data_IF_398866791904
#
_entry.id   IF_398866791904
#
_cell.length_a   1.000
_cell.length_b   1.000
_cell.length_c   1.000
_cell.angle_alpha   90.00
_cell.angle_beta   90.00
_cell.angle_gamma   90.00
#
_symmetry.space_group_name_H-M   'P 1'
#
loop_
_entity.id
_entity.type
_entity.pdbx_description
1 polymer ?
#
# COMPACT_ATOMS: atom_id res chain seq x y z
N UNK A 1 6.32 20.86 19.78
CA UNK A 1 5.19 20.39 20.31
C UNK A 1 3.92 21.31 19.24
N UNK A 2 5.19 22.58 19.00
CA UNK A 2 3.83 23.78 18.24
C UNK A 2 3.48 23.17 16.69
N UNK A 3 4.46 22.76 16.22
CA UNK A 3 4.75 21.69 14.55
C UNK A 3 4.17 20.73 14.01
N UNK A 4 3.91 19.69 15.49
CA UNK A 4 2.91 18.41 15.23
C UNK A 4 1.89 18.90 14.00
N UNK A 5 0.81 19.54 14.08
CA UNK A 5 0.11 19.67 13.11
C UNK A 5 0.28 20.05 11.64
N UNK A 6 1.41 21.39 11.43
CA UNK A 6 2.05 21.50 10.27
C UNK A 6 2.54 20.00 9.77
N UNK A 7 3.58 19.02 10.62
CA UNK A 7 4.03 18.14 9.87
C UNK A 7 3.02 16.88 9.82
N UNK A 8 1.58 16.92 10.11
CA UNK A 8 0.56 16.08 9.81
C UNK A 8 -0.02 16.37 8.12
N UNK A 9 0.03 17.96 8.24
CA UNK A 9 -0.66 18.22 6.87
C UNK A 9 0.25 17.59 5.61
N UNK A 10 1.83 18.09 5.63
CA UNK A 10 2.69 18.04 4.94
C UNK A 10 2.82 16.84 4.70
N UNK A 11 2.81 15.72 5.34
CA UNK A 11 3.12 14.10 5.30
C UNK A 11 1.54 13.64 5.04
N UNK A 12 0.94 14.32 5.25
CA UNK A 12 -0.48 14.00 4.82
C UNK A 12 -0.86 13.97 2.82
N UNK A 13 -0.52 15.14 2.74
CA UNK A 13 -0.46 16.15 1.33
C UNK A 13 0.03 14.75 0.40
N UNK A 14 1.48 14.13 0.89
CA UNK A 14 2.45 13.30 0.27
C UNK A 14 1.60 12.03 -0.47
N UNK A 15 1.23 11.43 0.24
CA UNK A 15 0.61 9.95 -0.21
C UNK A 15 -0.53 10.33 -1.25
N UNK A 16 -1.18 11.64 -1.11
CA UNK A 16 -2.62 11.59 -1.95
C UNK A 16 -1.66 12.45 -3.40
N UNK A 17 -0.62 12.99 -2.99
CA UNK A 17 -0.27 13.47 -4.71
C UNK A 17 0.52 12.30 -5.19
N UNK A 18 0.94 11.25 -4.35
CA UNK A 18 1.73 10.05 -5.33
C UNK A 18 0.94 8.88 -5.66
N UNK A 19 -0.58 8.72 -4.68
CA UNK A 19 -1.72 7.95 -5.35
C UNK A 19 -2.10 8.81 -6.97
N UNK A 20 -2.74 9.91 -6.76
CA UNK A 20 -2.64 10.83 -8.01
C UNK A 20 -1.54 10.79 -8.99
N UNK A 21 -0.79 10.34 -8.74
CA UNK A 21 0.52 10.08 -9.94
C UNK A 21 0.37 8.80 -10.30
N UNK A 22 -0.08 7.59 -9.23
CA UNK A 22 0.04 6.48 -9.79
C UNK A 22 -1.73 5.91 -10.44
N UNK A 23 -2.44 6.87 -10.17
CA UNK A 23 -3.41 6.61 -11.16
C UNK A 23 -3.51 6.82 -12.61
N UNK A 24 -2.47 8.01 -13.11
CA UNK A 24 -2.33 8.87 -14.21
C UNK A 24 -1.43 7.33 -14.52
N UNK A 25 -0.24 7.40 -14.13
CA UNK A 25 0.53 6.42 -14.64
C UNK A 25 -0.04 4.79 -15.06
N UNK A 26 -0.96 4.13 -13.84
CA UNK A 26 -1.70 2.70 -14.30
C UNK A 26 -2.58 3.63 -15.44
N UNK A 27 -3.84 4.21 -15.88
CA UNK A 27 -4.47 4.43 -17.18
C UNK A 27 -3.48 4.69 -17.93
N UNK A 28 -2.41 5.26 -17.83
CA UNK A 28 -2.06 5.82 -19.26
C UNK A 28 -0.72 4.78 -19.41
N UNK A 29 -0.67 3.26 -18.78
CA UNK A 29 -0.04 2.36 -19.23
C UNK A 29 -1.04 1.41 -19.50
N UNK A 30 -2.21 1.37 -19.23
CA UNK A 30 -2.85 0.39 -19.54
C UNK A 30 -3.90 0.94 -21.20
N UNK A 31 -3.56 2.18 -21.37
CA UNK A 31 -4.34 2.53 -22.50
C UNK A 31 -3.68 2.59 -23.58
N UNK A 32 -2.31 2.89 -23.89
CA UNK A 32 -0.86 2.66 -24.43
C UNK A 32 -0.59 1.30 -24.39
N UNK A 33 -0.74 0.44 -23.31
CA UNK A 33 -0.32 -1.54 -23.92
C UNK A 33 0.16 -2.04 -24.99
N UNK A 34 -1.51 -1.98 -25.77
CA UNK A 34 -1.47 -2.68 -27.36
C UNK A 34 -0.25 -1.66 -27.76
N UNK A 35 -0.22 -0.70 -28.77
CA UNK A 35 0.59 0.44 -28.91
C UNK A 35 2.28 -0.07 -29.03
N UNK A 36 2.22 -0.43 -27.10
CA UNK A 36 3.71 -0.26 -27.03
C UNK A 36 4.23 -1.78 -27.13
N UNK A 37 3.68 -2.75 -27.34
CA UNK A 37 3.70 -4.10 -27.39
C UNK A 37 3.74 -4.19 -29.22
N UNK A 38 3.23 -3.43 -30.42
CA UNK A 38 3.28 -3.29 -31.51
C UNK A 38 4.78 -2.84 -31.58
N UNK A 39 5.02 -1.79 -31.01
CA UNK A 39 6.45 -0.87 -31.29
C UNK A 39 7.54 -2.38 -30.73
N UNK A 40 7.06 -3.26 -30.40
CA UNK A 40 8.36 -3.85 -29.35
C UNK A 40 8.71 -3.65 -28.08
N UNK A 41 8.40 -2.57 -27.50
CA UNK A 41 8.50 -1.66 -26.37
C UNK A 41 8.42 -2.66 -25.31
N UNK A 42 8.27 -4.26 -25.11
CA UNK A 42 8.07 -4.88 -24.04
C UNK A 42 8.97 -4.58 -22.86
N UNK A 43 9.96 -3.77 -22.62
CA UNK A 43 11.54 -4.06 -22.26
C UNK A 43 10.45 -2.64 -21.06
N UNK A 44 10.30 -1.73 -21.62
CA UNK A 44 9.99 -0.32 -21.17
C UNK A 44 8.44 -0.23 -20.33
N UNK A 45 7.60 -1.22 -20.73
CA UNK A 45 6.37 -1.50 -20.03
C UNK A 45 6.92 -2.31 -19.22
N UNK A 46 7.59 -3.61 -18.68
CA UNK A 46 8.32 -3.90 -17.65
C UNK A 46 8.87 -2.68 -16.49
N UNK A 47 9.81 -2.02 -17.22
CA UNK A 47 10.52 -1.22 -16.32
C UNK A 47 9.58 -0.25 -15.74
N UNK A 48 8.31 0.64 -16.31
CA UNK A 48 7.40 1.43 -15.47
C UNK A 48 6.72 0.55 -14.82
N UNK A 49 6.07 -0.78 -15.04
CA UNK A 49 5.16 -1.82 -13.79
C UNK A 49 6.36 -1.89 -12.61
N UNK A 50 8.11 -2.55 -12.61
CA UNK A 50 8.90 -2.70 -11.36
C UNK A 50 9.20 -1.40 -11.84
N UNK A 51 9.36 -1.03 -11.80
CA UNK A 51 10.45 0.49 -11.01
C UNK A 51 9.67 1.73 -11.00
N UNK A 52 8.74 2.22 -11.88
CA UNK A 52 8.04 3.37 -11.58
C UNK A 52 7.03 3.15 -10.95
N UNK A 53 6.06 2.41 -11.16
CA UNK A 53 4.63 1.95 -10.23
C UNK A 53 5.31 1.71 -9.26
N UNK A 54 5.41 0.40 -9.08
CA UNK A 54 6.15 -0.41 -7.43
C UNK A 54 6.85 0.82 -7.10
N UNK A 55 7.90 1.63 -7.64
CA UNK A 55 8.21 2.82 -7.02
C UNK A 55 7.46 3.45 -5.91
N UNK A 56 6.20 4.17 -6.81
CA UNK A 56 5.61 5.11 -6.05
C UNK A 56 4.68 4.64 -5.18
N UNK A 57 4.38 3.12 -5.44
CA UNK A 57 3.47 2.71 -5.05
C UNK A 57 4.32 2.08 -3.10
N UNK A 58 5.41 1.55 -2.90
CA UNK A 58 6.21 1.74 -2.20
C UNK A 58 6.70 2.74 -0.64
N UNK A 59 6.29 4.49 -2.20
CA UNK A 59 6.51 5.64 -1.61
C UNK A 59 4.81 5.96 -0.81
N UNK A 60 4.17 5.94 -2.00
CA UNK A 60 2.61 6.29 -1.33
C UNK A 60 2.41 5.02 -0.14
N UNK A 61 2.60 4.48 0.33
CA UNK A 61 2.05 3.27 1.72
C UNK A 61 2.87 3.72 2.74
N UNK A 62 4.61 3.84 2.24
CA UNK A 62 5.15 3.97 3.16
C UNK A 62 4.26 5.87 4.31
N UNK A 63 4.42 6.61 3.02
CA UNK A 63 3.93 7.78 3.65
C UNK A 63 2.64 7.68 4.25
N UNK A 64 1.57 6.77 3.64
CA UNK A 64 0.26 6.45 4.25
C UNK A 64 0.94 5.99 5.81
N UNK A 65 1.53 4.85 5.73
CA UNK A 65 1.95 4.69 7.30
C UNK A 65 2.49 5.25 8.45
N UNK A 66 3.31 6.55 8.04
CA UNK A 66 3.92 7.95 8.63
C UNK A 66 2.67 8.66 8.56
N UNK A 67 1.90 8.95 8.07
CA UNK A 67 0.72 9.90 8.31
C UNK A 67 0.00 9.49 9.16
N UNK A 68 -0.52 8.14 9.79
CA UNK A 68 -1.51 7.41 10.61
C UNK A 68 -0.57 7.52 12.06
N UNK A 69 0.85 7.74 11.80
CA UNK A 69 1.51 7.55 13.33
C UNK A 69 1.93 9.14 13.93
N UNK A 70 1.56 9.82 12.60
CA UNK A 70 1.25 11.88 13.04
C UNK A 70 -0.08 11.79 13.55
N UNK A 71 -1.36 10.80 12.58
CA UNK A 71 -2.69 11.32 13.58
C UNK A 71 -2.53 10.84 14.77
N UNK A 72 -1.80 9.77 14.97
CA UNK A 72 -1.22 8.97 16.68
C UNK A 72 -1.27 10.05 17.94
N UNK A 73 0.24 10.80 17.04
CA UNK A 73 0.63 12.10 18.15
C UNK A 73 -0.28 13.00 17.97
N UNK A 74 -0.83 13.72 17.10
CA UNK A 74 -1.77 14.77 17.55
C UNK A 74 -2.84 14.78 18.48
N UNK A 75 -2.97 12.77 18.30
CA UNK A 75 -4.38 12.82 19.17
C UNK A 75 -3.70 12.84 20.72
N UNK A 76 -2.62 12.31 21.03
CA UNK A 76 -2.07 12.18 22.13
C UNK A 76 -1.71 13.48 22.81
N UNK A 77 -1.05 13.79 21.88
CA UNK A 77 -0.33 15.64 22.22
C UNK A 77 -1.15 16.78 22.38
N UNK A 78 -2.07 16.83 21.40
CA UNK A 78 -2.86 17.70 21.20
C UNK A 78 -4.44 17.30 21.42
N UNK A 79 -4.85 16.00 21.26
CA UNK A 79 -6.50 15.88 21.91
C UNK A 79 -6.45 14.91 23.29
N UNK A 80 -5.59 15.36 23.73
CA UNK A 80 -5.16 14.49 25.17
C UNK A 80 -5.83 13.32 25.56
N UNK A 81 -6.01 12.77 24.09
CA UNK A 81 -6.24 11.12 24.05
C UNK A 81 -5.19 10.34 24.84
N UNK A 82 -6.05 8.53 25.57
CA UNK A 82 -4.51 8.12 26.29
C UNK A 82 -4.26 7.42 25.32
N UNK A 83 -2.74 7.22 25.42
CA UNK A 83 -1.78 6.75 24.70
C UNK A 83 -2.43 5.32 23.82
N UNK A 84 -2.92 4.12 24.94
CA UNK A 84 -3.61 2.99 25.05
C UNK A 84 -4.65 3.30 23.86
N UNK A 85 -5.97 3.91 24.17
CA UNK A 85 -6.58 4.45 23.11
C UNK A 85 -6.37 4.47 21.68
N UNK A 86 -5.25 5.79 21.53
CA UNK A 86 -5.04 6.24 20.29
C UNK A 86 -3.86 4.84 19.46
N UNK A 87 -3.25 4.50 20.14
CA UNK A 87 -2.76 3.13 19.28
C UNK A 87 -3.44 2.05 18.70
N UNK A 88 -4.35 2.04 20.11
CA UNK A 88 -5.44 1.01 19.26
C UNK A 88 -6.40 1.65 18.32
N UNK A 89 -6.81 2.88 17.87
CA UNK A 89 -8.01 3.63 16.71
C UNK A 89 -6.69 3.12 15.28
N UNK A 90 -5.54 4.12 15.86
CA UNK A 90 -4.48 3.78 14.56
C UNK A 90 -4.33 2.21 14.18
N UNK A 91 -3.90 1.47 14.48
CA UNK A 91 -3.82 0.09 14.58
C UNK A 91 -5.47 -0.71 14.22
N UNK A 92 -6.29 -0.18 14.31
CA UNK A 92 -7.71 -0.74 13.78
C UNK A 92 -7.88 0.39 12.04
N UNK A 93 -7.43 1.75 12.28
CA UNK A 93 -7.12 2.37 11.01
C UNK A 93 -6.63 1.58 9.70
N UNK A 94 -5.19 1.13 10.14
CA UNK A 94 -4.27 0.05 9.84
C UNK A 94 -4.66 -0.71 9.16
N UNK A 95 -5.41 -1.75 9.90
CA UNK A 95 -6.12 -2.86 9.24
C UNK A 95 -7.02 -2.84 8.35
N UNK A 96 -7.81 -2.05 8.60
CA UNK A 96 -8.87 -1.37 7.63
C UNK A 96 -8.28 -1.01 6.13
N UNK A 97 -7.54 -0.12 6.07
CA UNK A 97 -6.18 0.20 5.28
C UNK A 97 -5.67 -1.05 4.27
N UNK A 98 -4.83 -2.26 4.99
CA UNK A 98 -4.47 -3.00 4.63
C UNK A 98 -5.53 -4.07 4.07
N UNK A 99 -6.46 -4.15 4.44
CA UNK A 99 -7.62 -4.80 3.56
C UNK A 99 -8.35 -4.46 2.47
N UNK A 100 -8.68 -3.15 2.94
CA UNK A 100 -8.80 -2.51 1.45
C UNK A 100 -7.98 -2.36 0.53
N UNK A 101 -7.00 -2.36 0.76
CA UNK A 101 -6.00 -2.66 -0.43
C UNK A 101 -5.60 -3.23 -0.91
N UNK A 102 -6.06 -4.91 -0.33
CA UNK A 102 -6.15 -6.10 -0.77
C UNK A 102 -7.08 -6.45 -1.54
N UNK A 103 -8.20 -5.98 -1.11
CA UNK A 103 -9.77 -6.13 -1.87
C UNK A 103 -9.27 -5.55 -2.85
N UNK A 104 -9.13 -3.80 -3.18
CA UNK A 104 -9.25 -3.17 -4.15
C UNK A 104 -7.56 -3.72 -4.86
N UNK A 105 -6.64 -4.37 -4.98
CA UNK A 105 -5.69 -4.88 -5.71
C UNK A 105 -6.29 -6.10 -6.47
N UNK A 106 -6.90 -6.86 -5.46
CA UNK A 106 -7.46 -8.32 -6.01
C UNK A 106 -8.68 -8.30 -7.14
N UNK A 107 -9.35 -7.71 -6.34
CA UNK A 107 -10.93 -7.78 -7.14
C UNK A 107 -11.23 -6.83 -8.11
N UNK A 108 -10.79 -5.16 -7.62
CA UNK A 108 -11.52 -4.06 -8.48
C UNK A 108 -10.17 -3.56 -9.10
N UNK A 109 -9.31 -3.59 -9.04
CA UNK A 109 -7.92 -2.93 -10.09
C UNK A 109 -7.02 -3.64 -10.55
N UNK A 110 -7.78 -5.08 -10.45
CA UNK A 110 -6.39 -6.08 -11.15
C UNK A 110 -6.09 -5.65 -12.56
N UNK A 111 -6.86 -5.48 -13.32
CA UNK A 111 -6.13 -4.92 -14.76
C UNK A 111 -5.00 -4.16 -14.55
N UNK A 112 -4.89 -3.46 -13.23
CA UNK A 112 -3.66 -1.95 -13.30
C UNK A 112 -2.83 -2.48 -12.16
N UNK A 113 -3.62 -3.24 -11.39
CA UNK A 113 -2.28 -3.42 -10.04
C UNK A 113 -2.10 -4.76 -10.07
N UNK A 114 -1.81 -5.56 -10.87
CA UNK A 114 -1.73 -6.70 -10.80
C UNK A 114 -0.32 -6.99 -10.56
N UNK A 115 0.65 -6.24 -11.24
CA UNK A 115 1.97 -6.37 -11.07
C UNK A 115 2.56 -5.67 -9.63
N UNK A 116 1.57 -4.87 -9.15
CA UNK A 116 1.77 -4.26 -7.68
C UNK A 116 2.41 -4.77 -6.75
N UNK A 117 2.65 -5.57 -6.04
CA UNK A 117 3.20 -6.15 -5.12
C UNK A 117 3.46 -5.32 -3.94
N UNK A 118 4.57 -4.60 -4.19
CA UNK A 118 5.04 -3.53 -2.67
C UNK A 118 4.63 -3.16 -2.01
N UNK A 119 3.00 -2.43 -2.12
CA UNK A 119 2.49 -2.19 -0.91
C UNK A 119 2.32 -2.96 0.23
N UNK A 120 2.14 -4.40 -0.35
CA UNK A 120 2.15 -6.04 0.68
C UNK A 120 3.40 -5.52 1.73
N UNK A 121 4.14 -5.42 1.25
CA UNK A 121 5.67 -5.77 1.58
C UNK A 121 5.65 -4.74 2.73
N UNK A 122 5.52 -3.26 1.95
CA UNK A 122 5.42 -2.16 3.23
C UNK A 122 4.50 -2.24 4.05
N UNK A 123 4.04 -2.97 4.04
CA UNK A 123 2.92 -3.44 5.39
C UNK A 123 3.51 -4.00 6.29
N UNK A 124 4.39 -5.36 5.68
CA UNK A 124 4.58 -6.20 6.46
C UNK A 124 6.06 -5.79 7.24
N UNK A 125 6.68 -4.59 6.37
CA UNK A 125 7.72 -4.18 7.29
C UNK A 125 7.86 -3.00 8.06
N UNK A 126 6.64 -2.27 7.41
CA UNK A 126 6.00 -1.36 9.10
C UNK A 126 5.56 -2.07 10.21
N UNK A 127 4.77 -3.34 9.85
CA UNK A 127 4.59 -4.04 11.22
C UNK A 127 5.30 -4.47 11.76
N UNK A 128 6.08 -5.01 11.10
CA UNK A 128 7.83 -5.96 11.75
C UNK A 128 8.57 -5.25 12.39
N UNK A 129 8.92 -3.93 11.83
CA UNK A 129 9.40 -2.59 12.89
C UNK A 129 8.66 -2.12 13.88
N UNK A 130 7.63 -2.24 13.71
CA UNK A 130 6.39 -1.79 15.01
C UNK A 130 6.63 -3.15 16.30
N UNK A 131 6.23 -4.13 15.19
CA UNK A 131 6.75 -5.35 16.29
C UNK A 131 7.99 -5.52 16.93
N UNK A 132 9.27 -5.32 16.14
CA UNK A 132 10.50 -5.18 16.92
C UNK A 132 10.80 -3.93 17.62
N UNK A 133 10.21 -3.12 18.41
CA UNK A 133 9.90 -1.89 19.10
C UNK A 133 8.97 -1.53 19.97
N UNK A 134 8.27 -2.32 19.96
CA UNK A 134 6.98 -2.29 21.04
C UNK A 134 6.57 -3.70 21.46
N UNK A 135 7.38 -5.00 21.13
CA UNK A 135 7.04 -6.26 22.06
C UNK A 135 7.75 -6.33 22.79
N UNK A 136 6.63 -6.56 24.34
CA UNK A 136 7.39 -6.99 25.30
C UNK A 136 6.44 -8.61 25.70
N UNK A 137 7.73 -9.43 26.03
CA UNK A 137 7.00 -10.73 26.00
C UNK A 137 6.70 -10.93 27.63
N UNK A 138 7.20 -9.54 28.54
CA UNK A 138 6.95 -9.80 30.08
C UNK A 138 5.09 -9.45 30.44
N UNK A 139 5.15 -8.21 29.74
CA UNK A 139 4.03 -7.32 30.30
C UNK A 139 2.33 -7.99 29.42
N UNK A 140 2.33 -8.63 28.49
CA UNK A 140 1.51 -9.55 27.60
C UNK A 140 0.46 -8.13 27.20
N UNK A 141 0.66 -7.48 26.90
CA UNK A 141 -0.18 -6.17 26.57
C UNK A 141 -0.70 -6.47 25.15
N UNK A 142 -2.09 -6.40 25.49
CA UNK A 142 -3.16 -6.52 24.10
C UNK A 142 -2.71 -5.91 23.06
N UNK A 143 -2.01 -4.49 22.97
CA UNK A 143 -1.57 -4.07 21.70
C UNK A 143 -0.42 -5.10 21.35
N UNK A 144 0.52 -5.80 21.88
CA UNK A 144 1.77 -5.87 21.92
C UNK A 144 1.42 -7.80 20.77
N UNK A 145 -0.37 -8.34 21.05
CA UNK A 145 -0.53 -9.28 20.52
C UNK A 145 -1.21 -8.87 19.23
N UNK A 146 -2.05 -7.81 19.06
CA UNK A 146 -2.49 -7.53 17.91
C UNK A 146 -1.67 -6.78 16.90
N UNK A 147 -0.20 -6.41 17.30
CA UNK A 147 0.48 -6.27 16.17
C UNK A 147 1.03 -7.53 15.73
N UNK A 148 1.71 -8.65 16.34
CA UNK A 148 1.74 -10.11 15.92
C UNK A 148 0.66 -10.51 15.31
N UNK A 149 -0.43 -10.57 15.56
CA UNK A 149 -1.80 -10.86 14.82
C UNK A 149 -1.58 -10.65 13.42
N UNK A 150 -1.86 -9.04 13.24
CA UNK A 150 -1.73 -8.44 12.22
C UNK A 150 -0.43 -8.32 11.53
N UNK A 151 0.81 -8.25 11.76
CA UNK A 151 1.80 -9.07 11.05
C UNK A 151 1.27 -10.36 10.48
N UNK A 152 0.85 -11.24 11.44
CA UNK A 152 0.73 -12.76 10.43
C UNK A 152 0.05 -12.39 9.32
N UNK A 153 -0.86 -11.57 9.85
CA UNK A 153 -1.99 -11.59 8.43
C UNK A 153 -1.54 -10.93 7.09
N UNK A 154 -1.01 -9.94 7.56
CA UNK A 154 -0.03 -8.79 6.53
C UNK A 154 0.70 -10.21 5.96
N UNK A 155 1.49 -10.86 6.54
CA UNK A 155 2.85 -11.92 5.65
C UNK A 155 1.60 -12.48 4.94
N UNK A 156 0.86 -13.28 5.65
CA UNK A 156 -0.32 -14.60 4.50
C UNK A 156 -1.28 -13.28 3.36
N UNK A 157 -1.34 -12.59 3.10
CA UNK A 157 -2.14 -11.79 2.27
C UNK A 157 -0.20 -11.15 1.22
N UNK A 158 0.32 -10.96 1.96
CA UNK A 158 1.99 -10.84 0.61
C UNK A 158 1.90 -12.16 0.44
N UNK A 159 1.92 -13.40 0.55
CA UNK A 159 1.64 -14.78 -0.04
C UNK A 159 0.62 -14.68 -1.13
N UNK A 160 -0.44 -14.61 -0.28
CA UNK A 160 -1.33 -14.84 -1.50
C UNK A 160 -1.38 -13.70 -2.42
N UNK A 161 -1.37 -12.37 -2.46
CA UNK A 161 -0.99 -11.81 -3.31
C UNK A 161 -0.13 -12.19 -4.23
N UNK A 162 1.20 -12.88 -4.14
CA UNK A 162 2.21 -12.96 -4.92
C UNK A 162 1.70 -15.11 -5.76
N UNK A 163 1.19 -15.42 -5.06
CA UNK A 163 0.55 -16.54 -5.86
C UNK A 163 -0.57 -16.21 -6.19
N UNK A 164 -1.65 -15.47 -6.29
CA UNK A 164 -2.61 -14.75 -7.40
C UNK A 164 -2.04 -14.59 -8.67
N UNK A 165 -1.16 -13.18 -8.42
CA UNK A 165 -0.30 -12.75 -9.12
C UNK A 165 0.55 -13.88 -9.94
N UNK A 166 0.89 -14.83 -9.83
CA UNK A 166 1.88 -15.81 -10.46
C UNK A 166 0.86 -16.66 -11.22
N UNK A 167 -0.22 -16.89 -10.65
CA UNK A 167 -1.80 -17.61 -11.45
C UNK A 167 -1.98 -17.20 -12.41
N UNK A 168 -2.92 -16.06 -11.99
CA UNK A 168 -3.29 -15.03 -12.83
C UNK A 168 -2.16 -14.58 -14.16
N UNK A 169 -1.16 -14.60 -13.96
CA UNK A 169 -0.02 -14.13 -15.04
C UNK A 169 0.16 -15.62 -16.41
N UNK A 170 0.20 -16.92 -15.42
CA UNK A 170 -0.14 -18.04 -16.33
C UNK A 170 -1.53 -18.05 -16.98
N UNK A 171 -2.38 -17.96 -16.27
CA UNK A 171 -3.53 -18.50 -16.27
C UNK A 171 -4.22 -17.44 -17.31
N UNK A 172 -4.22 -16.04 -17.32
CA UNK A 172 -5.10 -14.78 -17.88
C UNK A 172 -4.23 -13.89 -18.11
N UNK A 173 -2.76 -14.08 -19.03
CA UNK A 173 -2.05 -12.52 -19.45
C UNK A 173 -3.07 -11.94 -19.88
N UNK A 174 -2.63 -10.80 -19.36
CA UNK A 174 -3.20 -9.19 -19.75
C UNK A 174 -2.52 -9.24 -21.56
N UNK A 175 -3.71 -9.42 -22.28
CA UNK A 175 -3.79 -10.26 -23.46
C UNK A 175 -3.17 -8.67 -24.38
N UNK A 176 -2.24 -8.05 -24.99
CA UNK A 176 -1.62 -7.39 -25.76
C UNK A 176 -2.91 -6.79 -26.90
N UNK A 177 -3.26 -7.38 -27.33
CA UNK A 177 -4.02 -7.32 -28.27
C UNK A 177 -5.33 -7.13 -27.88
N UNK A 178 -6.14 -6.47 -27.08
CA UNK A 178 -6.94 -6.06 -26.58
C UNK A 178 -6.97 -4.44 -26.94
N UNK A 179 -7.50 -3.63 -27.69
CA UNK A 179 -7.54 -2.36 -27.86
C UNK A 179 -8.96 -2.48 -26.97
N UNK A 180 -8.39 -1.25 -26.00
CA UNK A 180 -9.31 -1.22 -24.96
C UNK A 180 -10.17 0.64 -25.52
N UNK A 181 -11.47 0.13 -26.59
CA UNK A 181 -11.52 1.34 -26.78
C UNK A 181 -11.67 2.98 -26.04
N UNK A 182 -11.05 3.92 -25.89
CA UNK A 182 -10.72 4.72 -25.38
C UNK A 182 -12.32 4.88 -25.08
N UNK A 183 -12.71 4.74 -23.50
CA UNK A 183 -14.20 5.46 -23.05
C UNK A 183 -13.79 7.03 -23.15
N UNK A 184 -14.42 7.74 -23.95
CA UNK A 184 -14.76 8.82 -23.68
C UNK A 184 -15.15 9.70 -22.13
#
# INVERSE_FOLDING_TARGET
RQEIIASLVVIALTPLTLYVCLFFSFKRLYNNLGLLVRANATKEIWLIRFLVQNGLAIYATWTTVATLLNVAMVMIYKGGVENSLACTIILGVLSFVIVLWFVLDNFVLDNYTRYTFTPNIVFVVALAGSVSKNFNLDTRETISIFLVVMLSVASLLLLLKLLIMVYRHIRTPINPNTEYEPTL
#
